data_IF_018431307337
#
_entry.id   IF_018431307337
#
_cell.length_a   1.000
_cell.length_b   1.000
_cell.length_c   1.000
_cell.angle_alpha   90.00
_cell.angle_beta   90.00
_cell.angle_gamma   90.00
#
_symmetry.space_group_name_H-M   'P 1'
#
loop_
_entity.id
_entity.type
_entity.pdbx_description
1 polymer ?
#
# COMPACT_ATOMS: atom_id res chain seq x y z
N UNK A 1 26.06 24.75 -28.39
CA UNK A 1 27.12 23.82 -27.78
C UNK A 1 26.61 23.11 -26.34
N UNK A 2 25.12 23.54 -26.67
CA UNK A 2 24.37 22.92 -25.29
C UNK A 2 23.20 21.19 -25.20
N UNK A 3 23.30 20.56 -27.07
CA UNK A 3 22.98 19.97 -27.43
C UNK A 3 23.19 18.60 -27.12
N UNK A 4 24.51 18.56 -26.42
CA UNK A 4 24.70 16.48 -25.87
C UNK A 4 24.71 17.06 -24.27
N UNK A 5 23.97 17.89 -23.87
CA UNK A 5 24.32 17.90 -22.13
C UNK A 5 23.15 17.42 -21.68
N UNK A 6 21.88 16.24 -22.01
CA UNK A 6 21.25 15.94 -21.88
C UNK A 6 20.87 14.41 -21.03
N UNK A 7 21.52 14.10 -21.95
CA UNK A 7 22.04 12.47 -21.18
C UNK A 7 23.23 11.63 -20.39
N UNK A 8 24.14 11.99 -20.95
CA UNK A 8 25.53 11.48 -20.63
C UNK A 8 26.05 12.56 -18.97
N UNK A 9 25.95 13.77 -18.95
CA UNK A 9 25.66 14.81 -17.82
C UNK A 9 25.01 14.26 -17.03
N UNK A 10 23.53 13.87 -17.26
CA UNK A 10 22.80 13.53 -16.19
C UNK A 10 23.34 11.78 -15.61
N UNK A 11 23.98 11.25 -16.73
CA UNK A 11 24.45 9.46 -16.10
C UNK A 11 25.62 9.85 -15.15
N UNK A 12 26.46 11.38 -15.69
CA UNK A 12 27.35 11.19 -14.66
C UNK A 12 27.77 12.32 -13.12
N UNK A 13 26.49 12.51 -13.21
CA UNK A 13 25.91 13.66 -12.18
C UNK A 13 25.28 12.24 -11.47
N UNK A 14 24.62 11.52 -11.43
CA UNK A 14 24.19 10.48 -10.91
C UNK A 14 25.13 9.57 -10.61
N UNK A 15 25.86 9.14 -11.31
CA UNK A 15 27.00 8.48 -11.02
C UNK A 15 27.92 8.67 -9.84
N UNK A 16 28.23 10.33 -9.65
CA UNK A 16 28.65 11.08 -8.50
C UNK A 16 28.01 11.04 -6.98
N UNK A 17 26.66 10.85 -7.39
CA UNK A 17 25.64 10.89 -6.08
C UNK A 17 25.67 9.29 -6.26
N UNK A 18 25.50 8.41 -6.65
CA UNK A 18 25.60 7.05 -6.73
C UNK A 18 26.91 6.62 -5.60
N UNK A 19 28.22 6.88 -5.91
CA UNK A 19 29.18 7.37 -5.22
C UNK A 19 29.42 7.46 -3.94
N UNK A 20 28.48 8.68 -4.10
CA UNK A 20 28.81 9.50 -2.05
C UNK A 20 27.70 8.75 -1.39
N UNK A 21 26.35 8.84 -1.72
CA UNK A 21 25.46 7.78 -1.00
C UNK A 21 25.71 6.79 -1.19
N UNK A 22 25.86 5.99 -2.30
CA UNK A 22 25.79 4.35 -2.38
C UNK A 22 24.68 3.99 -3.05
N UNK A 23 24.94 2.78 -3.63
CA UNK A 23 23.72 2.17 -4.56
C UNK A 23 21.86 2.01 -3.57
N UNK A 24 22.57 1.92 -2.16
CA UNK A 24 21.57 1.47 -1.73
C UNK A 24 20.63 2.70 -0.84
N UNK A 25 21.34 3.39 -0.73
CA UNK A 25 21.08 4.56 0.02
C UNK A 25 19.71 6.22 -0.99
N UNK A 26 20.19 5.77 -2.17
CA UNK A 26 19.39 6.71 -3.52
C UNK A 26 18.01 5.59 -3.47
N UNK A 27 17.34 4.64 -3.70
CA UNK A 27 16.51 3.92 -3.83
C UNK A 27 15.74 3.99 -2.46
N UNK A 28 16.09 4.28 -1.37
CA UNK A 28 15.44 4.15 0.16
C UNK A 28 14.98 5.41 0.45
N UNK A 29 15.65 6.75 -0.08
CA UNK A 29 15.56 8.14 0.11
C UNK A 29 14.53 8.34 -1.21
N UNK A 30 14.97 8.24 -2.23
CA UNK A 30 13.31 8.26 -3.14
C UNK A 30 12.34 7.66 -2.57
N UNK A 31 12.54 6.69 -2.06
CA UNK A 31 11.03 5.66 -1.82
C UNK A 31 10.19 6.61 -0.24
N UNK A 32 11.05 7.22 0.57
CA UNK A 32 10.43 7.98 1.67
C UNK A 32 10.14 9.19 0.97
N UNK A 33 11.00 9.77 0.75
CA UNK A 33 10.57 10.98 -0.12
C UNK A 33 9.08 11.19 -1.63
N UNK A 34 9.40 9.75 -2.21
CA UNK A 34 8.26 9.57 -3.30
C UNK A 34 6.93 9.39 -2.39
N UNK A 35 7.24 8.95 -1.31
CA UNK A 35 5.31 8.63 -0.19
C UNK A 35 4.76 10.14 -0.17
N UNK A 36 5.78 10.99 0.68
CA UNK A 36 5.49 12.37 0.94
C UNK A 36 4.90 12.96 -0.37
N UNK A 37 5.90 13.27 -1.51
CA UNK A 37 5.21 13.84 -2.74
C UNK A 37 3.68 13.12 -3.15
N UNK A 38 3.79 11.68 -3.21
CA UNK A 38 2.53 10.83 -3.47
C UNK A 38 1.14 11.86 -2.70
N UNK A 39 1.53 11.81 -1.30
CA UNK A 39 0.45 13.07 -0.65
C UNK A 39 -0.27 14.17 -0.90
N UNK A 40 1.09 14.45 -0.71
CA UNK A 40 0.64 16.19 -1.38
C UNK A 40 0.34 16.02 -3.12
N UNK A 41 0.98 15.67 -3.69
CA UNK A 41 0.49 15.47 -5.46
C UNK A 41 -1.00 15.14 -5.47
N UNK A 42 -1.51 13.56 -4.29
CA UNK A 42 -2.76 13.11 -4.37
C UNK A 42 -4.01 14.71 -4.14
N UNK A 43 -3.77 15.16 -2.76
CA UNK A 43 -3.68 16.65 -2.22
C UNK A 43 -4.06 17.42 -3.66
N UNK A 44 -3.13 18.07 -4.18
CA UNK A 44 -3.08 19.02 -5.39
C UNK A 44 -3.79 18.57 -6.28
N UNK A 45 -3.55 17.53 -6.69
CA UNK A 45 -4.79 16.87 -7.88
C UNK A 45 -6.43 16.88 -7.66
N UNK A 46 -6.44 16.89 -6.24
CA UNK A 46 -8.14 17.06 -6.09
C UNK A 46 -8.07 18.58 -6.07
N UNK A 47 -7.72 19.33 -5.86
CA UNK A 47 -8.00 20.72 -5.68
C UNK A 47 -7.92 21.35 -6.87
N UNK A 48 -6.81 20.85 -7.66
CA UNK A 48 -6.54 20.65 -9.45
C UNK A 48 -8.25 20.63 -10.25
N UNK A 49 -8.83 19.05 -9.88
CA UNK A 49 -9.82 19.00 -10.21
C UNK A 49 -11.22 19.57 -9.65
N UNK A 50 -11.18 20.17 -9.03
CA UNK A 50 -12.41 21.04 -8.29
C UNK A 50 -12.33 21.78 -9.48
N UNK A 51 -11.83 22.39 -9.98
CA UNK A 51 -12.27 23.98 -10.82
C UNK A 51 -12.66 23.17 -12.44
N UNK A 52 -12.18 21.83 -12.32
CA UNK A 52 -13.25 20.94 -13.51
C UNK A 52 -14.02 19.70 -13.32
N UNK A 53 -14.93 19.59 -12.96
CA UNK A 53 -15.97 18.90 -12.95
C UNK A 53 -15.96 17.67 -12.74
N UNK A 54 -16.23 17.09 -11.29
CA UNK A 54 -17.42 15.91 -10.79
C UNK A 54 -16.84 14.41 -11.36
N UNK A 55 -17.43 13.04 -10.42
CA UNK A 55 -16.71 12.35 -9.42
C UNK A 55 -15.96 11.20 -10.19
N UNK A 56 -14.77 11.07 -10.38
CA UNK A 56 -13.90 9.45 -9.97
C UNK A 56 -13.63 9.26 -9.18
N UNK A 57 -14.51 7.88 -8.70
CA UNK A 57 -14.48 7.37 -7.06
C UNK A 57 -13.19 6.91 -6.98
N UNK A 58 -12.65 6.77 -5.89
CA UNK A 58 -11.13 6.57 -5.50
C UNK A 58 -11.00 5.45 -5.23
N UNK A 59 -10.25 4.99 -7.00
CA UNK A 59 -9.68 3.44 -6.62
C UNK A 59 -8.52 3.52 -6.27
N UNK A 60 -8.37 3.26 -4.81
CA UNK A 60 -8.08 2.60 -3.33
C UNK A 60 -6.76 1.14 -4.09
N UNK A 61 -5.58 1.56 -4.96
CA UNK A 61 -5.15 1.01 -5.69
C UNK A 61 -3.50 0.68 -4.54
N UNK A 62 -3.85 -0.28 -3.78
CA UNK A 62 -3.13 -1.28 -3.34
C UNK A 62 -2.45 -2.21 -3.92
N UNK A 63 -1.61 -2.38 -4.15
CA UNK A 63 -0.46 -2.90 -4.90
C UNK A 63 -0.73 -4.47 -6.02
N UNK A 64 -0.63 -4.40 -7.25
CA UNK A 64 0.05 -5.94 -7.92
C UNK A 64 0.74 -6.43 -6.83
N UNK A 65 0.35 -7.29 -6.37
CA UNK A 65 1.17 -8.25 -5.78
C UNK A 65 1.05 -9.45 -6.74
N UNK A 66 1.52 -9.23 -7.52
CA UNK A 66 2.06 -10.28 -8.89
C UNK A 66 3.19 -10.02 -9.48
N UNK A 67 3.97 -10.43 -8.86
CA UNK A 67 5.31 -11.65 -9.14
C UNK A 67 5.12 -13.10 -8.39
N UNK A 68 3.85 -13.90 -8.72
CA UNK A 68 4.47 -14.88 -9.88
C UNK A 68 6.33 -14.84 -9.61
N UNK A 69 6.60 -15.74 -8.34
CA UNK A 69 6.84 -16.98 -8.96
C UNK A 69 6.39 -18.51 -8.99
N UNK A 70 6.17 -19.41 -9.93
CA UNK A 70 5.59 -20.49 -9.87
C UNK A 70 6.48 -21.85 -9.13
N UNK A 71 5.73 -22.16 -8.11
CA UNK A 71 5.70 -24.04 -7.89
C UNK A 71 4.60 -24.62 -7.48
N UNK A 72 4.17 -25.24 -7.78
CA UNK A 72 3.11 -26.11 -7.46
C UNK A 72 3.82 -27.26 -6.66
N UNK A 73 3.56 -26.94 -5.71
CA UNK A 73 3.48 -28.77 -4.79
C UNK A 73 2.12 -29.57 -4.01
N UNK A 74 1.89 -30.53 -4.10
CA UNK A 74 0.69 -31.05 -3.47
C UNK A 74 1.12 -31.81 -2.66
N UNK A 75 0.38 -31.49 -1.54
CA UNK A 75 0.76 -32.54 -0.25
C UNK A 75 1.00 -32.19 0.90
N UNK A 76 0.14 -32.24 1.90
CA UNK A 76 0.19 -32.97 3.09
C UNK A 76 0.63 -30.82 4.09
N UNK A 77 -1.01 -31.47 4.41
CA UNK A 77 -1.26 -31.53 6.34
C UNK A 77 -2.23 -31.47 6.54
N UNK A 78 -2.62 -32.60 7.20
CA UNK A 78 -3.99 -32.68 7.46
C UNK A 78 -4.10 -32.38 9.36
N UNK A 79 -4.41 -31.45 9.81
CA UNK A 79 -4.90 -31.40 11.11
C UNK A 79 -5.03 -29.89 11.71
N UNK A 80 -5.71 -29.73 12.47
CA UNK A 80 -6.04 -28.83 13.49
C UNK A 80 -5.92 -27.41 13.24
N UNK A 81 -7.69 -26.63 12.73
CA UNK A 81 -7.86 -25.76 13.64
C UNK A 81 -9.23 -25.32 12.81
N UNK A 82 -10.35 -26.71 13.85
CA UNK A 82 -11.31 -26.09 14.05
C UNK A 82 -12.00 -25.31 14.85
N UNK A 83 -12.80 -24.20 14.48
CA UNK A 83 -12.98 -23.33 15.74
C UNK A 83 -14.37 -23.79 16.34
N UNK A 84 -14.14 -23.77 17.71
CA UNK A 84 -14.90 -24.82 18.57
C UNK A 84 -16.34 -23.68 18.56
N UNK A 85 -17.23 -23.95 18.44
CA UNK A 85 -18.88 -24.05 17.99
C UNK A 85 -19.05 -22.20 18.70
N UNK A 86 -19.75 -21.67 18.21
CA UNK A 86 -20.47 -20.27 18.52
C UNK A 86 -21.57 -21.09 19.94
N UNK A 87 -21.38 -20.26 21.08
CA UNK A 87 -21.77 -19.97 22.64
C UNK A 87 -23.28 -18.91 22.18
N UNK A 88 -24.37 -19.71 22.19
CA UNK A 88 -25.35 -18.79 22.28
C UNK A 88 -25.50 -18.04 23.38
N UNK A 89 -25.46 -16.25 23.20
CA UNK A 89 -25.51 -15.58 23.74
C UNK A 89 -27.21 -15.29 24.27
N UNK A 90 -27.42 -15.69 26.02
CA UNK A 90 -28.22 -16.32 26.26
C UNK A 90 -29.13 -14.52 26.96
N UNK A 91 -30.22 -14.08 25.98
CA UNK A 91 -30.57 -12.79 26.51
C UNK A 91 -32.37 -13.25 26.43
N UNK A 92 -33.01 -12.39 27.55
CA UNK A 92 -34.12 -12.65 27.86
C UNK A 92 -34.94 -13.08 28.33
N UNK A 93 -35.58 -12.77 29.53
CA UNK A 93 -36.16 -11.36 29.70
C UNK A 93 -37.08 -11.94 31.16
N UNK A 94 -36.86 -10.25 31.80
CA UNK A 94 -37.68 -10.60 33.24
C UNK A 94 -39.59 -10.72 33.15
N UNK A 95 -39.69 -11.33 33.85
CA UNK A 95 -40.97 -11.69 34.55
C UNK A 95 -41.09 -12.50 35.78
N UNK A 96 -42.12 -11.63 36.53
CA UNK A 96 -42.64 -12.74 37.89
C UNK A 96 -42.00 -12.58 39.28
N UNK A 97 -42.27 -11.91 39.74
CA UNK A 97 -43.63 -11.70 40.56
C UNK A 97 -43.97 -12.82 40.94
N UNK A 98 -43.83 -13.38 42.24
CA UNK A 98 -44.86 -14.30 43.10
C UNK A 98 -43.97 -13.88 44.57
N UNK A 99 -43.75 -13.34 45.72
CA UNK A 99 -45.28 -13.08 47.05
C UNK A 99 -44.97 -14.79 47.61
N UNK A 100 -44.59 -14.74 48.47
CA UNK A 100 -44.69 -15.26 50.33
C UNK A 100 -43.97 -14.50 50.65
#
# INVERSE_FOLDING_TARGET
>A
MFGRLGAPEIILVLLVVVLLFGAKRLPDMARSFGQSLRILKSETKAMQKDDADEPSTPRHRSPPARGREPAHGPGGDRGRHLPPALKPRNHRPASGRCRT
#
